data_IF_535792151669
#
_entry.id   IF_535792151669
#
_cell.length_a   1.000
_cell.length_b   1.000
_cell.length_c   1.000
_cell.angle_alpha   90.00
_cell.angle_beta   90.00
_cell.angle_gamma   90.00
#
_symmetry.space_group_name_H-M   'P 1'
#
loop_
_entity.id
_entity.type
_entity.pdbx_description
1 polymer ?
#
# COMPACT_ATOMS: atom_id res chain seq x y z
N UNK A 1 -1.72 17.58 15.31
CA UNK A 1 -2.11 17.68 13.99
C UNK A 1 -2.02 16.62 13.48
N UNK A 2 -2.68 16.17 12.12
CA UNK A 2 -3.10 14.98 11.48
C UNK A 2 -1.33 14.90 10.81
N UNK A 3 -0.94 13.83 10.82
CA UNK A 3 0.57 13.29 9.74
C UNK A 3 0.45 13.55 8.21
N UNK A 4 1.45 13.92 7.49
CA UNK A 4 1.52 14.39 5.99
C UNK A 4 1.76 12.90 5.56
N UNK A 5 0.70 12.63 4.06
CA UNK A 5 1.34 11.50 3.52
C UNK A 5 2.08 11.90 2.15
N UNK A 6 3.27 11.31 1.40
CA UNK A 6 3.34 11.16 0.06
C UNK A 6 3.00 9.83 -0.58
N UNK A 7 3.00 10.08 -2.46
CA UNK A 7 2.58 9.34 -2.70
C UNK A 7 3.73 8.71 -4.09
N UNK A 8 4.24 8.29 -4.39
CA UNK A 8 5.82 8.06 -5.12
C UNK A 8 5.59 6.77 -5.97
N UNK A 9 6.40 6.15 -6.84
CA UNK A 9 6.35 5.06 -7.32
C UNK A 9 7.41 4.18 -7.72
N UNK A 10 7.78 3.22 -7.65
CA UNK A 10 9.03 2.35 -8.13
C UNK A 10 9.25 2.24 -9.85
N UNK A 11 8.76 3.06 -10.46
CA UNK A 11 8.77 2.90 -11.86
C UNK A 11 9.14 4.14 -12.06
N UNK A 12 9.55 4.92 -13.88
CA UNK A 12 9.47 6.02 -13.99
C UNK A 12 8.58 7.07 -13.92
N UNK A 13 7.02 6.34 -13.98
CA UNK A 13 5.76 7.28 -14.20
C UNK A 13 4.71 6.69 -12.91
N UNK A 14 4.07 7.92 -12.21
CA UNK A 14 3.40 7.13 -11.49
C UNK A 14 1.80 6.77 -12.20
N UNK A 15 1.19 5.50 -11.45
CA UNK A 15 -0.53 5.24 -11.92
C UNK A 15 -1.29 6.66 -12.40
N UNK A 16 -1.15 7.44 -11.91
CA UNK A 16 -1.74 8.99 -12.67
C UNK A 16 -0.74 9.88 -13.44
N UNK A 17 0.24 9.27 -14.37
CA UNK A 17 1.05 9.69 -15.33
C UNK A 17 2.32 11.23 -14.50
N UNK A 18 2.45 10.97 -13.28
CA UNK A 18 3.25 11.87 -12.58
C UNK A 18 4.88 11.55 -12.81
N UNK A 19 5.57 12.27 -12.45
CA UNK A 19 7.30 11.11 -12.40
C UNK A 19 7.06 10.40 -11.17
N UNK A 20 7.80 9.56 -11.44
CA UNK A 20 7.69 8.01 -10.67
C UNK A 20 9.64 8.71 -9.89
N UNK A 21 10.12 7.47 -8.80
CA UNK A 21 11.16 7.75 -8.36
C UNK A 21 12.51 6.68 -8.67
N UNK A 22 12.34 6.12 -9.81
CA UNK A 22 13.09 5.20 -10.19
C UNK A 22 14.50 6.00 -10.94
N UNK A 23 15.56 5.46 -10.06
CA UNK A 23 16.81 5.84 -10.02
C UNK A 23 16.78 7.17 -9.59
N UNK A 24 15.88 7.59 -9.03
CA UNK A 24 16.07 8.91 -8.30
C UNK A 24 15.47 9.04 -6.51
N UNK A 25 16.01 7.71 -6.03
CA UNK A 25 14.88 7.47 -5.04
C UNK A 25 15.51 7.83 -4.31
N UNK A 26 17.44 8.14 -3.48
CA UNK A 26 17.33 8.81 -2.59
C UNK A 26 17.43 9.96 -2.51
N UNK A 27 17.36 11.60 -3.37
CA UNK A 27 16.96 12.03 -3.66
C UNK A 27 15.82 12.52 -3.60
N UNK A 28 14.37 11.87 -3.97
CA UNK A 28 13.13 11.93 -3.47
C UNK A 28 13.05 11.48 -2.27
N UNK A 29 13.52 10.56 -1.71
CA UNK A 29 13.73 10.69 0.04
C UNK A 29 14.23 11.79 0.79
N UNK A 30 14.97 12.49 0.72
CA UNK A 30 15.56 13.65 0.83
C UNK A 30 14.39 14.52 0.79
N UNK A 31 13.92 15.06 -0.52
CA UNK A 31 12.64 15.74 -0.76
C UNK A 31 11.32 15.62 -0.05
N UNK A 32 10.97 14.14 0.25
CA UNK A 32 9.75 14.22 1.00
C UNK A 32 10.39 14.44 2.41
N UNK A 33 11.16 14.20 3.15
CA UNK A 33 11.85 13.84 4.44
C UNK A 33 11.88 15.95 4.34
N UNK A 34 12.36 16.98 3.42
CA UNK A 34 12.24 17.88 3.50
C UNK A 34 11.02 18.72 3.39
N UNK A 35 9.74 18.36 3.12
CA UNK A 35 8.49 18.56 2.99
C UNK A 35 7.60 18.01 4.56
N UNK A 36 8.33 17.01 5.24
CA UNK A 36 7.57 16.94 6.31
C UNK A 36 6.69 15.43 6.06
N UNK A 37 6.99 14.93 5.61
CA UNK A 37 6.56 13.62 5.10
C UNK A 37 6.74 12.84 6.62
N UNK A 38 5.52 12.36 6.85
CA UNK A 38 5.65 11.10 7.77
C UNK A 38 4.93 9.65 7.31
N UNK A 39 5.00 9.47 5.70
CA UNK A 39 4.07 8.22 5.01
C UNK A 39 4.38 8.73 3.77
N UNK A 40 4.80 7.49 3.55
CA UNK A 40 5.24 7.51 1.75
C UNK A 40 4.23 6.48 1.11
N UNK A 41 3.35 6.69 0.19
CA UNK A 41 2.90 5.19 -0.55
C UNK A 41 3.77 4.49 -1.71
N UNK A 42 4.39 3.75 -2.22
CA UNK A 42 5.37 3.38 -2.79
C UNK A 42 4.60 2.60 -4.36
N UNK A 43 4.23 2.92 -5.03
CA UNK A 43 3.62 1.97 -6.22
C UNK A 43 4.61 1.58 -7.30
N UNK A 44 3.56 0.55 -8.03
CA UNK A 44 4.48 -0.14 -8.85
C UNK A 44 4.44 0.38 -10.39
N UNK A 45 3.56 1.05 -10.86
CA UNK A 45 3.34 1.26 -12.14
C UNK A 45 4.69 1.88 -12.77
N UNK A 46 4.34 1.38 -13.85
CA UNK A 46 5.64 1.91 -14.92
C UNK A 46 7.42 1.22 -14.95
N UNK A 47 7.23 0.26 -14.28
CA UNK A 47 8.42 0.21 -13.95
C UNK A 47 9.43 -0.27 -15.18
N UNK A 48 10.26 -0.60 -15.17
CA UNK A 48 11.23 -0.89 -16.54
C UNK A 48 10.91 -2.70 -15.97
N UNK A 49 10.97 -3.20 -17.59
CA UNK A 49 10.71 -5.07 -17.52
C UNK A 49 11.91 -5.45 -16.81
N UNK A 50 12.89 -5.54 -17.40
CA UNK A 50 14.13 -5.69 -16.44
C UNK A 50 14.66 -5.41 -15.31
N UNK A 51 13.25 -4.54 -14.29
CA UNK A 51 13.81 -3.92 -13.21
C UNK A 51 12.93 -5.67 -12.30
N UNK A 52 13.86 -5.57 -10.84
CA UNK A 52 13.03 -6.64 -10.17
C UNK A 52 12.84 -5.73 -8.81
N UNK A 53 11.45 -6.28 -8.98
CA UNK A 53 10.90 -5.68 -7.69
C UNK A 53 11.60 -5.47 -6.17
N UNK A 54 11.75 -6.61 -5.89
CA UNK A 54 12.98 -6.56 -4.10
C UNK A 54 14.02 -5.86 -4.59
N UNK A 55 14.86 -5.56 -5.26
CA UNK A 55 15.53 -4.19 -5.69
C UNK A 55 14.98 -2.92 -6.11
N UNK A 56 13.80 -3.23 -6.17
CA UNK A 56 13.15 -1.31 -6.72
C UNK A 56 12.87 -0.68 -5.31
N UNK A 57 12.03 -1.89 -4.38
CA UNK A 57 11.48 -1.80 -3.07
C UNK A 57 13.12 -1.51 -1.94
N UNK A 58 13.71 -2.64 -2.15
CA UNK A 58 15.07 -2.09 -0.85
C UNK A 58 15.69 -0.63 -1.25
N UNK A 59 15.59 -0.25 -2.74
CA UNK A 59 16.59 1.09 -2.66
C UNK A 59 15.62 2.26 -2.34
N UNK A 60 14.56 2.32 -1.95
CA UNK A 60 13.89 3.41 -1.48
C UNK A 60 13.45 3.04 0.13
N UNK A 61 13.19 1.72 0.34
CA UNK A 61 13.55 1.48 2.04
C UNK A 61 15.05 1.85 2.31
N UNK A 62 16.26 2.00 1.31
CA UNK A 62 17.58 1.95 2.31
C UNK A 62 17.79 3.88 2.05
N UNK A 63 16.86 4.57 0.92
CA UNK A 63 16.95 5.76 0.68
C UNK A 63 15.95 6.55 1.97
N UNK A 64 15.39 6.22 2.58
CA UNK A 64 14.07 6.67 3.58
C UNK A 64 14.80 6.07 4.62
N UNK A 65 15.80 5.67 4.89
CA UNK A 65 16.63 5.10 6.38
C UNK A 65 17.33 6.19 6.21
N UNK A 66 18.42 6.75 5.46
CA UNK A 66 19.32 7.85 5.21
C UNK A 66 18.29 9.29 5.25
N UNK A 67 17.53 9.49 5.07
CA UNK A 67 16.86 10.70 4.67
C UNK A 67 16.88 11.75 6.05
N UNK A 68 16.99 11.29 7.19
CA UNK A 68 17.24 11.78 8.21
C UNK A 68 15.88 12.37 8.69
N UNK A 69 14.71 11.91 8.32
CA UNK A 69 13.02 11.93 8.77
C UNK A 69 12.47 10.65 9.31
N UNK A 70 12.30 10.22 10.20
CA UNK A 70 11.23 8.53 10.34
C UNK A 70 10.09 9.15 9.11
N UNK A 71 9.87 7.95 8.44
CA UNK A 71 9.04 8.49 7.53
C UNK A 71 8.49 6.54 7.67
N UNK A 72 6.96 6.54 7.60
CA UNK A 72 6.22 5.67 7.81
C UNK A 72 5.80 4.67 6.03
N UNK A 73 6.74 3.21 5.57
CA UNK A 73 6.93 3.48 4.30
C UNK A 73 6.03 2.02 3.72
N UNK A 74 4.51 2.24 3.35
CA UNK A 74 3.87 1.40 2.63
C UNK A 74 4.29 1.21 1.39
N UNK A 75 4.80 -0.17 0.72
CA UNK A 75 4.90 -0.56 -0.12
C UNK A 75 3.71 -1.43 -1.32
N UNK A 76 3.52 -0.71 -2.36
CA UNK A 76 2.48 -0.84 -3.09
C UNK A 76 2.58 -2.06 -4.14
N UNK A 77 3.01 -2.90 -4.38
CA UNK A 77 3.30 -3.89 -5.39
C UNK A 77 2.28 -4.72 -5.83
N UNK A 78 0.95 -4.94 -5.22
CA UNK A 78 -0.08 -5.83 -5.67
C UNK A 78 -0.16 -6.79 -5.45
N UNK A 79 1.07 -7.88 -4.88
CA UNK A 79 1.09 -9.22 -4.50
C UNK A 79 1.87 -9.65 -5.50
N UNK A 80 2.75 -8.83 -6.07
CA UNK A 80 3.71 -9.49 -7.22
C UNK A 80 5.21 -9.62 -6.88
N UNK A 81 5.90 -10.87 -7.25
CA UNK A 81 7.14 -11.37 -7.09
C UNK A 81 6.84 -11.87 -5.49
N UNK A 82 6.16 -12.54 -5.18
CA UNK A 82 6.09 -13.06 -3.78
C UNK A 82 6.56 -12.41 -2.76
N UNK A 83 5.73 -10.89 -2.64
CA UNK A 83 6.25 -10.06 -1.80
C UNK A 83 6.46 -9.97 -0.20
N UNK A 84 5.50 -11.15 -0.15
CA UNK A 84 5.21 -11.15 1.73
C UNK A 84 6.34 -11.98 1.91
N UNK A 85 7.43 -12.70 0.91
CA UNK A 85 8.59 -12.92 1.57
C UNK A 85 10.19 -12.68 1.34
N UNK A 86 9.67 -11.58 0.85
CA UNK A 86 11.06 -10.37 1.33
C UNK A 86 11.14 -9.06 1.57
N UNK A 87 9.27 -8.89 1.62
CA UNK A 87 9.45 -6.93 1.97
C UNK A 87 9.70 -6.45 3.05
N UNK A 88 9.76 -7.10 4.17
CA UNK A 88 10.47 -6.88 5.51
C UNK A 88 11.99 -6.33 5.73
N UNK A 89 12.09 -7.53 4.54
CA UNK A 89 13.86 -7.06 4.50
C UNK A 89 14.03 -5.98 3.44
N UNK A 90 13.30 -5.39 2.45
CA UNK A 90 13.05 -4.16 1.97
C UNK A 90 13.13 -3.00 3.16
N UNK A 91 12.72 -3.00 4.29
CA UNK A 91 12.64 -2.18 5.08
C UNK A 91 11.18 -1.34 4.92
N UNK A 92 10.37 -2.37 4.35
CA UNK A 92 8.58 -1.77 4.50
C UNK A 92 8.00 -2.02 5.78
N UNK A 93 7.40 -1.31 6.41
CA UNK A 93 6.40 -1.07 7.60
C UNK A 93 4.73 -1.62 7.15
N UNK A 94 4.73 -1.13 5.88
CA UNK A 94 3.01 -2.13 5.69
C UNK A 94 3.45 -2.29 4.00
N UNK A 95 2.81 -3.54 3.23
CA UNK A 95 2.72 -3.39 2.07
C UNK A 95 1.30 -4.22 1.61
N UNK A 96 0.76 -3.62 0.34
CA UNK A 96 0.03 -4.20 -0.25
C UNK A 96 -0.11 -5.25 -0.87
N UNK A 97 -0.59 -6.80 -1.23
CA UNK A 97 -0.34 -8.04 -1.41
C UNK A 97 -1.55 -8.50 -2.12
N UNK A 98 -2.30 -7.51 -2.48
CA UNK A 98 -3.40 -8.07 -3.49
C UNK A 98 -3.54 -6.59 -4.57
N UNK A 99 -4.31 -6.95 -5.40
CA UNK A 99 -5.20 -5.93 -6.26
C UNK A 99 -6.23 -4.79 -5.60
N UNK A 100 -6.16 -4.14 -6.24
CA UNK A 100 -7.47 -2.63 -6.00
C UNK A 100 -8.16 -3.24 -5.60
N UNK A 101 -9.51 -3.00 -4.54
CA UNK A 101 -10.42 -2.97 -3.77
C UNK A 101 -11.66 -2.28 -4.37
N UNK A 102 -12.26 -2.89 -5.01
CA UNK A 102 -13.74 -2.05 -5.07
C UNK A 102 -14.52 -2.27 -4.46
N UNK A 103 -15.71 -1.28 -4.11
CA UNK A 103 -17.11 -1.13 -3.28
C UNK A 103 -18.13 -2.12 -4.08
N UNK A 104 -17.95 -3.63 -3.16
CA UNK A 104 -18.51 -4.76 -3.50
C UNK A 104 -18.13 -5.84 -2.89
N UNK A 105 -19.13 -6.43 -2.19
CA UNK A 105 -18.86 -7.93 -1.61
C UNK A 105 -17.68 -8.71 -2.03
N UNK A 106 -18.26 -8.90 -3.29
CA UNK A 106 -17.27 -10.05 -4.38
C UNK A 106 -15.27 -9.62 -4.12
N UNK A 107 -15.70 -8.31 -4.34
CA UNK A 107 -13.97 -7.60 -4.10
C UNK A 107 -13.48 -8.05 -2.89
N UNK A 108 -14.23 -7.94 -1.57
CA UNK A 108 -13.70 -7.97 -0.22
C UNK A 108 -13.67 -9.88 -0.05
N UNK A 109 -14.31 -10.61 -0.58
CA UNK A 109 -14.32 -11.78 -0.43
C UNK A 109 -13.32 -12.34 -0.79
N UNK A 110 -13.41 -12.19 -2.46
CA UNK A 110 -12.27 -12.07 -3.07
C UNK A 110 -10.65 -12.29 -2.43
N UNK A 111 -10.14 -10.81 -2.19
CA UNK A 111 -9.36 -10.27 -1.40
C UNK A 111 -9.09 -10.97 -0.24
N UNK A 112 -10.00 -11.23 0.59
CA UNK A 112 -9.78 -11.75 1.70
C UNK A 112 -9.64 -13.39 1.59
N UNK A 113 -9.82 -14.12 0.84
CA UNK A 113 -9.86 -15.71 0.26
C UNK A 113 -8.34 -15.54 -0.47
N UNK A 114 -7.79 -14.62 -0.88
CA UNK A 114 -6.47 -14.94 -1.42
C UNK A 114 -5.59 -14.94 -0.19
N UNK A 115 -5.50 -13.93 0.95
CA UNK A 115 -4.80 -13.93 1.59
C UNK A 115 -4.63 -14.91 3.41
N UNK A 116 -5.91 -15.83 3.11
CA UNK A 116 -5.70 -16.28 4.18
C UNK A 116 -4.72 -17.69 4.83
N UNK A 117 -3.32 -17.66 3.29
CA UNK A 117 -2.42 -18.41 3.80
C UNK A 117 -0.73 -17.78 4.20
N UNK A 118 -1.85 -16.21 4.07
CA UNK A 118 -0.29 -15.10 4.35
C UNK A 118 -0.77 -14.33 5.50
N UNK A 119 -1.62 -14.85 6.12
CA UNK A 119 -1.64 -14.09 7.97
C UNK A 119 -0.31 -14.06 8.14
N UNK A 120 0.44 -15.14 8.32
CA UNK A 120 1.85 -15.24 9.50
C UNK A 120 2.72 -14.30 8.90
N UNK A 121 2.29 -13.86 7.46
CA UNK A 121 3.64 -12.68 7.32
C UNK A 121 3.69 -11.07 7.75
N UNK A 122 1.58 -10.84 8.49
CA UNK A 122 1.63 -9.77 9.29
C UNK A 122 2.12 -9.92 10.15
N UNK A 123 2.81 -9.08 10.45
CA UNK A 123 3.41 -8.61 12.27
C UNK A 123 4.08 -7.74 12.21
N UNK A 124 4.20 -7.44 13.51
CA UNK A 124 4.99 -6.02 14.27
C UNK A 124 6.18 -5.58 13.26
N UNK A 125 6.22 -4.37 13.10
CA UNK A 125 7.14 -4.02 12.10
C UNK A 125 7.06 -3.91 10.69
N UNK A 126 5.81 -5.24 10.05
CA UNK A 126 5.32 -5.00 8.75
C UNK A 126 4.01 -5.39 8.41
N UNK A 127 3.49 -5.10 7.94
CA UNK A 127 1.81 -5.50 8.30
C UNK A 127 1.91 -5.79 6.78
N UNK A 128 0.95 -7.07 6.53
CA UNK A 128 0.28 -7.31 5.17
C UNK A 128 -1.19 -5.90 5.60
N UNK A 129 -1.28 -5.84 4.03
CA UNK A 129 -1.99 -4.23 3.56
C UNK A 129 -2.79 -5.25 2.56
N UNK A 130 -4.01 -5.41 2.70
CA UNK A 130 -5.06 -6.28 1.99
C UNK A 130 -6.05 -5.18 1.78
N UNK A 131 -5.47 -3.81 1.37
CA UNK A 131 -6.71 -3.12 0.60
C UNK A 131 -7.06 -1.85 1.78
N UNK A 132 -7.66 -1.01 1.39
CA UNK A 132 -8.28 0.34 2.11
C UNK A 132 -9.63 -0.56 2.51
N UNK A 133 -10.54 0.33 3.51
CA UNK A 133 -11.77 -0.10 3.90
C UNK A 133 -12.57 0.55 3.23
N UNK A 134 -13.65 0.37 2.70
CA UNK A 134 -14.71 0.93 1.33
C UNK A 134 -16.00 1.56 2.25
N UNK A 135 -15.75 1.44 3.82
CA UNK A 135 -16.89 1.29 4.52
C UNK A 135 -17.31 3.12 3.83
N UNK A 136 -18.84 3.17 4.58
CA UNK A 136 -19.82 4.06 3.61
C UNK A 136 -19.73 4.80 2.13
N UNK A 137 -19.37 4.13 1.51
CA UNK A 137 -19.31 4.55 0.05
C UNK A 137 -20.33 4.04 -0.39
N UNK A 138 -21.54 3.59 -0.31
CA UNK A 138 -22.51 2.82 -0.83
C UNK A 138 -22.52 3.28 -2.45
N UNK A 139 -21.42 2.60 -2.99
CA UNK A 139 -21.45 2.53 -4.69
C UNK A 139 -21.21 3.85 -5.05
N UNK A 140 -20.69 4.83 -3.97
CA UNK A 140 -21.07 6.52 -4.56
C UNK A 140 -19.32 7.15 -4.55
N UNK A 141 -18.65 6.15 -4.19
CA UNK A 141 -16.75 6.53 -3.91
C UNK A 141 -16.17 6.33 -5.16
N UNK A 142 -14.79 6.42 -5.35
CA UNK A 142 -13.79 6.48 -6.39
C UNK A 142 -13.45 5.28 -6.47
N UNK A 143 -13.74 4.03 -5.74
CA UNK A 143 -13.28 2.73 -5.95
C UNK A 143 -14.18 2.28 -6.81
N UNK A 144 -15.60 2.98 -7.33
CA UNK A 144 -16.65 2.07 -8.06
C UNK A 144 -17.36 1.12 -7.56
N UNK A 145 -18.63 0.82 -8.19
CA UNK A 145 -19.43 -0.62 -8.39
C UNK A 145 -20.60 -0.61 -7.74
N UNK A 146 -21.46 -1.66 -7.44
CA UNK A 146 -22.58 -1.82 -6.66
C UNK A 146 -22.70 -1.09 -5.47
N UNK A 147 -21.65 -0.82 -4.84
CA UNK A 147 -21.82 -1.03 -3.28
C UNK A 147 -22.54 -1.55 -2.34
N UNK A 148 -21.85 -1.29 -1.30
CA UNK A 148 -22.01 -2.74 -0.21
C UNK A 148 -23.18 -2.31 0.89
N UNK A 149 -23.87 -2.88 1.90
CA UNK A 149 -24.60 -2.39 2.46
C UNK A 149 -23.89 -2.40 3.64
N UNK A 150 -24.33 -1.74 5.33
CA UNK A 150 -23.86 -1.89 6.28
C UNK A 150 -23.40 -3.81 6.71
N UNK A 151 -24.01 -4.16 6.48
CA UNK A 151 -23.59 -5.70 6.51
C UNK A 151 -22.23 -6.40 6.47
N UNK A 152 -22.31 -5.65 5.03
CA UNK A 152 -21.02 -6.24 4.16
C UNK A 152 -19.73 -5.03 4.74
N UNK A 153 -20.31 -3.93 5.56
CA UNK A 153 -18.77 -3.06 5.39
C UNK A 153 -18.50 -3.55 7.44
N UNK A 154 -19.79 -4.20 8.24
CA UNK A 154 -18.97 -4.56 9.13
C UNK A 154 -18.43 -6.00 8.63
N UNK A 155 -18.65 -6.37 7.82
CA UNK A 155 -18.23 -8.26 7.57
C UNK A 155 -16.59 -7.44 7.34
N UNK A 156 -16.43 -6.30 6.14
CA UNK A 156 -14.81 -5.70 6.13
C UNK A 156 -14.25 -5.66 6.93
N UNK A 157 -14.77 -4.78 7.83
CA UNK A 157 -14.01 -4.20 9.28
C UNK A 157 -13.93 -5.37 9.73
N UNK A 158 -14.50 -6.62 10.35
CA UNK A 158 -14.14 -7.68 11.18
C UNK A 158 -13.12 -8.34 10.35
N UNK A 159 -13.47 -8.84 9.38
CA UNK A 159 -11.76 -9.50 8.22
C UNK A 159 -11.04 -8.77 8.63
N UNK A 160 -10.74 -7.69 7.98
CA UNK A 160 -9.72 -6.84 8.76
C UNK A 160 -8.70 -6.51 9.36
N UNK A 161 -9.26 -6.76 10.35
CA UNK A 161 -9.01 -6.67 11.49
C UNK A 161 -8.33 -8.20 12.22
N UNK A 162 -9.16 -9.16 11.80
CA UNK A 162 -8.51 -10.47 11.58
C UNK A 162 -7.04 -10.74 11.18
N UNK A 163 -6.74 -10.26 9.86
CA UNK A 163 -5.97 -9.55 9.06
C UNK A 163 -4.85 -9.18 9.90
N UNK A 164 -4.81 -8.19 10.85
CA UNK A 164 -4.05 -7.53 11.29
C UNK A 164 -3.84 -6.36 10.31
N UNK A 165 -4.57 -6.10 9.48
CA UNK A 165 -4.23 -5.41 7.84
C UNK A 165 -4.60 -3.73 9.05
N UNK A 166 -3.42 -3.12 8.44
CA UNK A 166 -3.57 -1.53 8.29
C UNK A 166 -5.14 -1.14 8.03
N UNK A 167 -5.92 -0.38 8.72
CA UNK A 167 -7.34 -0.03 8.74
C UNK A 167 -6.95 1.08 7.83
N UNK A 168 -6.98 1.14 6.66
CA UNK A 168 -6.76 2.63 6.04
C UNK A 168 -8.13 2.88 5.23
N UNK A 169 -8.92 3.75 5.76
CA UNK A 169 -9.90 4.55 5.31
C UNK A 169 -9.59 5.00 3.96
N UNK A 170 -10.65 4.63 3.38
CA UNK A 170 -10.71 5.02 1.28
C UNK A 170 -11.96 5.89 1.04
N UNK A 171 -12.75 5.94 2.02
CA UNK A 171 -13.85 6.89 1.95
C UNK A 171 -14.11 8.65 2.91
N UNK A 172 -14.68 9.10 2.95
CA UNK A 172 -15.03 10.17 3.66
C UNK A 172 -15.17 10.51 4.82
N UNK A 173 -14.40 11.01 5.47
CA UNK A 173 -14.74 10.91 7.18
C UNK A 173 -15.71 12.06 7.65
#
# INVERSE_FOLDING_TARGET
GLKFGMYSCAGTRTCADYPGSFDHEFLDAETFAEYGADFLKYDFCFKPDSANGPLLYRKMGMALRACGREILYSACNWGNDDVNTWIRSAGAHMYRSTGDINDSFVSMRDISTSQIDNLAYSAPGCFNDIDMLTIGMYGKGNVGSCGCNDTDYKTQFAIWCMFSAPLMLGGDI
#
